data_IF_142851780370
#
_entry.id   IF_142851780370
#
_cell.length_a   1.000
_cell.length_b   1.000
_cell.length_c   1.000
_cell.angle_alpha   90.00
_cell.angle_beta   90.00
_cell.angle_gamma   90.00
#
_symmetry.space_group_name_H-M   'P 1'
#
loop_
_entity.id
_entity.type
_entity.pdbx_description
1 polymer ?
#
# COMPACT_ATOMS: atom_id res chain seq x y z
N UNK A 1 -25.77 7.26 1.15
CA UNK A 1 -24.25 7.26 1.70
C UNK A 1 -23.01 7.40 0.97
N UNK A 2 -22.46 8.42 1.09
CA UNK A 2 -20.95 8.51 0.65
C UNK A 2 -20.05 7.27 0.32
N UNK A 3 -19.87 7.05 -1.15
CA UNK A 3 -18.84 5.99 -1.52
C UNK A 3 -17.52 6.29 -0.87
N UNK A 4 -16.60 5.41 -1.21
CA UNK A 4 -15.55 5.18 -0.98
C UNK A 4 -14.49 6.09 -1.05
N UNK A 5 -14.27 6.57 -2.95
CA UNK A 5 -13.65 7.61 -2.59
C UNK A 5 -13.88 9.13 -1.98
N UNK A 6 -15.42 9.28 -1.49
CA UNK A 6 -15.74 10.91 -1.31
C UNK A 6 -15.11 10.56 -0.20
N UNK A 7 -15.24 9.35 0.91
CA UNK A 7 -14.80 9.47 2.22
C UNK A 7 -13.48 9.31 2.24
N UNK A 8 -12.44 8.85 1.50
CA UNK A 8 -11.33 8.70 1.73
C UNK A 8 -10.29 10.18 0.85
N UNK A 9 -11.04 11.24 0.28
CA UNK A 9 -10.78 12.52 -0.18
C UNK A 9 -10.92 12.97 1.32
N UNK A 10 -12.25 13.03 2.50
CA UNK A 10 -12.59 13.76 3.28
C UNK A 10 -11.50 12.97 4.37
N UNK A 11 -10.96 12.04 5.03
CA UNK A 11 -10.34 11.46 5.63
C UNK A 11 -8.92 11.83 5.28
N UNK A 12 -8.46 12.29 4.20
CA UNK A 12 -6.77 11.93 3.60
C UNK A 12 -6.94 14.16 3.61
N UNK A 13 -7.91 14.92 3.25
CA UNK A 13 -8.37 16.18 3.10
C UNK A 13 -7.31 16.76 1.54
N UNK A 14 -8.03 15.41 0.95
CA UNK A 14 -7.24 16.35 -0.17
C UNK A 14 -8.39 16.03 -1.48
N UNK A 15 -8.26 17.17 -2.65
CA UNK A 15 -8.91 16.92 -3.61
C UNK A 15 -9.30 15.77 -4.49
N UNK A 16 -10.26 15.36 -4.80
CA UNK A 16 -10.08 14.09 -5.76
C UNK A 16 -9.37 13.77 -6.75
N UNK A 17 -8.41 15.34 -7.34
CA UNK A 17 -7.69 14.71 -8.43
C UNK A 17 -6.11 14.44 -8.03
N UNK A 18 -6.51 14.67 -6.84
CA UNK A 18 -4.87 14.08 -6.13
C UNK A 18 -4.96 12.84 -5.35
N UNK A 19 -6.50 12.41 -5.29
CA UNK A 19 -6.46 11.06 -4.24
C UNK A 19 -5.80 10.11 -4.73
N UNK A 20 -6.03 9.57 -5.78
CA UNK A 20 -4.65 8.84 -6.39
C UNK A 20 -3.47 8.82 -6.07
N UNK A 21 -2.85 9.98 -6.08
CA UNK A 21 -1.40 10.50 -5.82
C UNK A 21 -0.77 10.43 -4.37
N UNK A 22 -2.17 10.36 -3.39
CA UNK A 22 -2.27 10.44 -2.02
C UNK A 22 -1.98 8.50 -1.52
N UNK A 23 -3.23 8.09 -2.17
CA UNK A 23 -3.21 6.21 -2.08
C UNK A 23 -1.73 5.95 -2.54
N UNK A 24 -1.54 6.21 -3.42
CA UNK A 24 -0.23 5.39 -4.44
C UNK A 24 0.50 6.05 -2.94
N UNK A 25 1.11 7.13 -2.43
CA UNK A 25 2.15 7.47 -1.28
C UNK A 25 1.86 7.15 0.14
N UNK A 26 0.70 6.47 0.45
CA UNK A 26 0.18 5.60 1.70
C UNK A 26 0.27 4.55 1.23
N UNK A 27 0.20 3.43 -0.10
CA UNK A 27 0.82 2.29 -0.33
C UNK A 27 2.05 1.73 -0.77
N UNK A 28 3.12 3.00 -0.56
CA UNK A 28 4.67 2.85 -0.71
C UNK A 28 4.91 3.01 -1.99
N UNK A 29 3.91 3.50 -2.87
CA UNK A 29 4.34 3.38 -4.61
C UNK A 29 4.57 4.69 -4.88
N UNK A 30 5.12 4.93 -5.70
CA UNK A 30 5.26 6.25 -6.75
C UNK A 30 3.61 6.42 -7.57
N UNK A 31 3.79 7.60 -7.02
CA UNK A 31 2.26 8.33 -7.39
C UNK A 31 2.27 8.18 -9.65
N UNK A 32 1.61 7.64 -10.25
CA UNK A 32 1.44 7.24 -11.72
C UNK A 32 1.15 8.88 -12.48
N UNK A 33 2.22 9.02 -13.63
CA UNK A 33 2.08 10.09 -14.22
C UNK A 33 1.00 10.99 -14.48
N UNK A 34 0.95 12.13 -14.12
CA UNK A 34 -0.42 12.89 -14.48
C UNK A 34 -1.21 12.57 -16.08
N UNK A 35 -2.41 13.45 -15.97
CA UNK A 35 -2.83 13.17 -17.60
C UNK A 35 -3.33 11.69 -17.69
N UNK A 36 -3.40 11.34 -19.38
CA UNK A 36 -4.17 10.12 -19.83
C UNK A 36 -2.69 9.15 -19.99
N UNK A 37 -2.16 9.33 -18.96
CA UNK A 37 -1.10 7.70 -18.53
C UNK A 37 -1.55 6.57 -18.58
N UNK A 38 -1.44 5.21 -19.20
CA UNK A 38 -1.78 4.29 -18.99
C UNK A 38 -1.75 3.85 -17.49
N UNK A 39 -1.02 3.79 -17.38
CA UNK A 39 -0.66 3.22 -15.44
C UNK A 39 -1.30 4.08 -14.81
N UNK A 40 -1.59 5.01 -15.20
CA UNK A 40 -2.65 5.99 -14.16
C UNK A 40 -3.93 5.41 -14.22
N UNK A 41 -4.62 5.28 -15.64
CA UNK A 41 -5.72 4.66 -16.39
C UNK A 41 -6.06 3.38 -15.43
N UNK A 42 -5.16 2.63 -15.27
CA UNK A 42 -5.29 1.14 -14.55
C UNK A 42 -5.68 1.37 -13.18
N UNK A 43 -5.08 2.07 -12.63
CA UNK A 43 -5.18 2.41 -10.91
C UNK A 43 -6.26 3.09 -10.74
N UNK A 44 -7.41 4.23 -11.44
CA UNK A 44 -8.26 4.82 -11.85
C UNK A 44 -9.35 3.71 -12.03
N UNK A 45 -9.13 2.70 -12.87
CA UNK A 45 -10.08 1.59 -13.11
C UNK A 45 -10.28 0.52 -11.83
N UNK A 46 -8.91 0.34 -11.34
CA UNK A 46 -9.27 -0.56 -10.01
C UNK A 46 -10.27 0.46 -8.90
N UNK A 47 -9.29 1.53 -8.86
CA UNK A 47 -9.92 2.31 -7.84
C UNK A 47 -12.07 2.48 -7.97
N UNK A 48 -12.02 2.21 -9.15
CA UNK A 48 -13.55 2.22 -9.61
C UNK A 48 -14.36 1.11 -9.43
N UNK A 49 -13.70 0.07 -9.35
CA UNK A 49 -13.81 -1.08 -9.53
C UNK A 49 -14.81 -1.28 -7.98
N UNK A 50 -13.76 -0.80 -6.73
CA UNK A 50 -14.17 -1.22 -5.47
C UNK A 50 -14.97 0.27 -4.89
N UNK A 51 -15.17 1.13 -6.01
CA UNK A 51 -16.57 2.37 -5.52
C UNK A 51 -17.25 1.61 -6.26
N UNK A 52 -17.64 1.00 -6.70
CA UNK A 52 -18.52 -0.04 -7.44
C UNK A 52 -19.49 -0.60 -6.63
N UNK A 53 -18.84 -0.81 -5.61
CA UNK A 53 -19.06 -1.90 -4.28
C UNK A 53 -19.88 -1.56 -3.05
N UNK A 54 -20.82 -1.71 -2.39
CA UNK A 54 -21.41 -1.00 -1.91
C UNK A 54 -20.68 -0.82 -0.66
N UNK A 55 -21.09 0.03 0.33
CA UNK A 55 -20.32 0.56 1.29
C UNK A 55 -19.88 -0.50 2.30
N UNK A 56 -19.27 -0.96 2.85
CA UNK A 56 -18.94 -2.42 4.05
C UNK A 56 -19.48 -3.25 3.37
N UNK A 57 -19.61 -4.24 2.80
CA UNK A 57 -19.58 -5.21 1.58
C UNK A 57 -18.03 -5.42 1.39
N UNK A 58 -16.79 -4.63 1.36
CA UNK A 58 -15.84 -4.85 1.41
C UNK A 58 -15.18 -4.33 2.57
N UNK A 59 -13.87 -5.03 3.32
CA UNK A 59 -13.59 -4.58 4.54
C UNK A 59 -12.06 -4.96 3.74
N UNK A 60 -11.08 -4.01 4.65
CA UNK A 60 -9.44 -3.72 4.40
C UNK A 60 -8.88 -5.20 4.58
N UNK A 61 -8.20 -5.25 3.51
CA UNK A 61 -7.38 -6.40 2.66
C UNK A 61 -8.46 -7.83 2.29
N UNK A 62 -9.88 -7.19 1.98
CA UNK A 62 -10.97 -8.37 1.53
C UNK A 62 -10.03 -8.61 -0.32
N UNK A 63 -9.60 -7.51 -0.71
CA UNK A 63 -9.23 -7.51 -2.67
C UNK A 63 -8.08 -7.86 -2.53
N UNK A 64 -6.97 -8.10 -1.79
CA UNK A 64 -5.56 -8.45 -0.87
C UNK A 64 -5.41 -10.30 -0.46
N UNK A 65 -6.44 -10.45 -0.53
CA UNK A 65 -6.74 -11.79 0.32
C UNK A 65 -7.55 -12.83 -0.77
N UNK A 66 -8.41 -12.25 -1.27
CA UNK A 66 -9.42 -12.35 -2.74
C UNK A 66 -8.10 -12.80 -3.70
N UNK A 67 -7.30 -11.77 -3.96
CA UNK A 67 -6.00 -11.75 -4.91
C UNK A 67 -5.59 -13.10 -4.39
N UNK A 68 -4.97 -13.12 -3.74
CA UNK A 68 -3.94 -14.53 -2.60
C UNK A 68 -4.84 -16.29 -3.09
N UNK A 69 -5.94 -15.69 -2.66
CA UNK A 69 -7.29 -17.04 -3.01
C UNK A 69 -7.07 -17.31 -4.24
N UNK A 70 -7.19 -16.67 -5.47
CA UNK A 70 -7.61 -16.98 -6.57
C UNK A 70 -5.98 -17.16 -7.37
N UNK A 71 -4.79 -16.63 -6.95
CA UNK A 71 -3.88 -17.34 -7.00
C UNK A 71 -3.19 -18.40 -6.26
N UNK A 72 -4.64 -18.95 -5.60
CA UNK A 72 -3.50 -20.43 -4.86
C UNK A 72 -2.90 -20.54 -3.83
N UNK A 73 -2.93 -18.99 -3.14
CA UNK A 73 -1.78 -18.70 -2.41
C UNK A 73 -2.55 -19.00 -0.89
N UNK A 74 -4.41 -19.34 -0.75
CA UNK A 74 -4.58 -18.78 0.38
C UNK A 74 -5.67 -20.48 -0.29
N UNK A 75 -6.31 -21.36 0.85
CA UNK A 75 -7.03 -21.81 0.48
C UNK A 75 -8.44 -21.73 1.39
N UNK A 76 -9.05 -20.55 1.18
CA UNK A 76 -10.35 -19.70 1.98
C UNK A 76 -11.75 -19.19 0.90
N UNK A 77 -12.47 -19.79 1.81
CA UNK A 77 -13.49 -19.25 0.50
C UNK A 77 -13.70 -17.63 0.39
N UNK A 78 -14.11 -16.91 -0.71
CA UNK A 78 -14.07 -15.90 -0.90
C UNK A 78 -15.47 -15.18 -1.18
N UNK A 79 -15.37 -14.33 -0.50
CA UNK A 79 -16.69 -13.22 -0.65
C UNK A 79 -17.20 -12.65 -2.19
N UNK A 80 -18.34 -12.83 -2.80
CA UNK A 80 -18.46 -12.86 -3.95
C UNK A 80 -17.95 -10.87 -4.12
N UNK A 81 -17.93 -10.09 -3.23
CA UNK A 81 -17.49 -8.97 -3.48
C UNK A 81 -16.18 -8.27 -3.24
N UNK A 82 -16.05 -9.20 -2.92
CA UNK A 82 -14.10 -9.76 -2.56
C UNK A 82 -13.78 -9.88 -4.03
N UNK A 83 -14.28 -11.08 -4.50
CA UNK A 83 -14.23 -12.01 -5.92
C UNK A 83 -14.25 -11.13 -7.45
N UNK A 84 -15.21 -10.16 -7.33
CA UNK A 84 -15.52 -9.02 -7.95
C UNK A 84 -14.60 -8.18 -8.15
N UNK A 85 -14.41 -7.89 -6.97
CA UNK A 85 -13.12 -6.88 -7.22
C UNK A 85 -11.80 -7.06 -7.63
N UNK A 86 -11.32 -8.22 -6.80
CA UNK A 86 -9.80 -9.58 -7.81
C UNK A 86 -10.30 -9.85 -9.36
N UNK A 87 -11.00 -10.36 -9.62
CA UNK A 87 -11.08 -10.79 -10.85
C UNK A 87 -11.43 -9.21 -11.92
N UNK A 88 -11.35 -7.78 -11.72
CA UNK A 88 -11.77 -6.93 -11.98
C UNK A 88 -9.99 -6.51 -12.25
N UNK A 89 -9.29 -6.61 -11.42
CA UNK A 89 -8.06 -6.11 -11.52
C UNK A 89 -7.27 -7.07 -12.15
N UNK A 90 -7.72 -8.60 -12.14
CA UNK A 90 -6.97 -9.35 -13.42
C UNK A 90 -7.25 -9.20 -14.54
N UNK A 91 -8.69 -9.42 -14.67
CA UNK A 91 -9.08 -8.55 -16.26
C UNK A 91 -8.10 -7.18 -16.69
N UNK A 92 -8.25 -6.58 -16.01
CA UNK A 92 -7.60 -4.92 -16.40
C UNK A 92 -5.68 -5.49 -16.81
N UNK A 93 -5.13 -6.10 -15.82
CA UNK A 93 -3.68 -6.26 -16.00
C UNK A 93 -3.49 -7.41 -17.08
N UNK A 94 -4.40 -8.45 -17.30
CA UNK A 94 -4.61 -10.11 -18.48
C UNK A 94 -4.85 -8.88 -20.02
N UNK A 95 -5.56 -7.99 -19.61
CA UNK A 95 -5.80 -7.29 -20.79
C UNK A 95 -4.78 -6.22 -21.56
N UNK A 96 -3.38 -6.10 -20.72
CA UNK A 96 -2.31 -5.46 -21.05
C UNK A 96 -1.68 -6.32 -21.72
N UNK A 97 -0.82 -5.83 -23.01
CA UNK A 97 0.01 -6.52 -24.17
C UNK A 97 1.51 -6.73 -23.52
N UNK A 98 2.30 -7.59 -24.08
CA UNK A 98 3.64 -7.85 -23.17
C UNK A 98 4.19 -6.08 -22.88
N UNK A 99 4.51 -5.63 -23.64
CA UNK A 99 5.30 -4.81 -24.24
C UNK A 99 4.46 -3.45 -23.22
N UNK A 100 3.31 -3.37 -22.62
CA UNK A 100 2.54 -2.54 -21.93
C UNK A 100 2.94 -2.98 -20.42
N UNK A 101 2.34 -4.18 -20.28
CA UNK A 101 2.82 -5.04 -19.04
C UNK A 101 4.30 -4.40 -18.41
N UNK A 102 5.06 -4.64 -19.31
CA UNK A 102 6.68 -3.86 -18.52
C UNK A 102 6.57 -2.31 -17.86
N UNK A 103 6.07 -1.52 -19.03
CA UNK A 103 5.61 0.04 -18.41
C UNK A 103 5.01 -0.13 -16.89
N UNK A 104 3.95 -0.73 -16.83
CA UNK A 104 3.01 -0.86 -16.49
C UNK A 104 3.78 -1.41 -14.66
N UNK A 105 4.56 -2.75 -14.62
CA UNK A 105 5.47 -3.14 -13.62
C UNK A 105 6.43 -2.03 -13.28
N UNK A 106 7.31 -1.18 -14.32
CA UNK A 106 8.06 0.17 -13.83
C UNK A 106 7.20 1.03 -13.15
N UNK A 107 6.36 1.25 -13.81
CA UNK A 107 5.22 2.53 -13.42
C UNK A 107 4.63 2.41 -11.61
N UNK A 108 4.74 0.71 -11.39
CA UNK A 108 4.30 0.84 -9.41
C UNK A 108 5.32 0.42 -8.97
N UNK A 109 6.82 0.93 -9.44
CA UNK A 109 8.15 0.70 -8.87
C UNK A 109 7.70 -0.35 -7.62
N UNK A 110 7.90 -1.57 -8.86
CA UNK A 110 8.08 -3.30 -7.89
C UNK A 110 9.23 -3.86 -7.34
N UNK A 111 8.95 -3.98 -6.71
CA UNK A 111 10.14 -4.14 -5.45
C UNK A 111 10.82 -5.65 -5.81
N UNK A 112 11.89 -6.41 -5.73
CA UNK A 112 12.66 -7.88 -5.76
C UNK A 112 11.60 -8.44 -4.82
N UNK A 113 11.20 -7.94 -3.56
CA UNK A 113 9.92 -8.82 -2.60
C UNK A 113 8.79 -9.10 -3.77
N UNK A 114 7.20 -8.18 -4.33
CA UNK A 114 6.61 -8.22 -4.91
C UNK A 114 6.94 -9.19 -6.13
N UNK A 115 8.07 -8.79 -6.87
CA UNK A 115 8.45 -10.20 -7.58
C UNK A 115 8.47 -11.69 -7.16
N UNK A 116 9.22 -11.65 -5.66
CA UNK A 116 9.65 -12.84 -5.05
C UNK A 116 8.08 -13.44 -5.03
N UNK A 117 7.02 -12.58 -4.15
CA UNK A 117 5.76 -12.81 -4.06
C UNK A 117 5.24 -13.65 -5.52
N UNK A 118 5.45 -12.97 -5.96
CA UNK A 118 5.13 -12.81 -7.40
C UNK A 118 5.15 -14.70 -8.02
N UNK A 119 6.47 -14.60 -8.05
CA UNK A 119 7.42 -15.77 -8.49
C UNK A 119 6.48 -17.29 -7.95
N UNK A 120 6.46 -17.38 -6.54
CA UNK A 120 5.98 -17.97 -5.46
C UNK A 120 4.72 -17.97 -5.93
N UNK A 121 3.93 -17.64 -6.30
CA UNK A 121 2.39 -17.80 -6.25
C UNK A 121 2.51 -18.50 -8.25
N UNK A 122 3.22 -18.44 -8.74
CA UNK A 122 3.51 -19.31 -10.39
C UNK A 122 3.95 -20.55 -10.27
N UNK A 123 4.66 -20.34 -9.10
CA UNK A 123 5.74 -22.11 -9.11
C UNK A 123 5.10 -22.45 -8.49
N UNK A 124 4.38 -22.46 -7.07
CA UNK A 124 3.24 -23.22 -6.30
C UNK A 124 2.07 -22.96 -6.03
N UNK A 125 1.23 -22.81 -6.88
CA UNK A 125 -0.36 -22.78 -6.74
C UNK A 125 -0.79 -24.10 -5.71
N UNK A 126 -1.36 -23.47 -4.66
CA UNK A 126 -2.03 -24.74 -3.85
C UNK A 126 -1.40 -25.03 -2.70
N UNK A 127 0.26 -24.26 -1.92
CA UNK A 127 1.02 -24.91 -1.27
C UNK A 127 1.01 -23.66 0.07
N UNK A 128 -0.06 -23.58 0.86
CA UNK A 128 0.19 -23.12 2.03
C UNK A 128 1.04 -23.46 3.51
N UNK A 129 1.86 -23.11 3.72
CA UNK A 129 2.36 -23.58 5.02
C UNK A 129 4.01 -24.83 4.92
N UNK A 130 4.49 -24.88 4.10
CA UNK A 130 5.60 -25.74 4.37
C UNK A 130 6.42 -24.98 3.38
N UNK A 131 7.77 -24.20 3.14
CA UNK A 131 8.16 -23.44 2.27
C UNK A 131 9.41 -24.67 1.93
N UNK A 132 9.06 -25.15 0.65
CA UNK A 132 9.94 -25.95 -0.23
C UNK A 132 11.45 -25.25 -0.42
N UNK A 133 12.60 -25.44 -0.01
CA UNK A 133 13.49 -24.40 -0.05
C UNK A 133 14.00 -24.65 -1.26
N UNK A 134 13.45 -25.67 -1.95
CA UNK A 134 13.66 -25.54 -3.74
C UNK A 134 12.49 -24.63 -4.28
N UNK A 135 11.46 -24.76 -4.02
CA UNK A 135 10.36 -24.02 -4.45
C UNK A 135 10.45 -22.55 -4.30
N UNK A 136 11.49 -22.15 -3.10
CA UNK A 136 12.09 -20.67 -2.58
C UNK A 136 13.22 -20.12 -3.28
N UNK A 137 13.74 -21.54 -3.78
CA UNK A 137 15.38 -21.05 -4.80
C UNK A 137 14.73 -20.76 -6.17
N UNK A 138 13.94 -21.44 -6.51
CA UNK A 138 13.24 -21.38 -7.68
C UNK A 138 12.71 -19.92 -7.98
N UNK A 139 11.68 -19.39 -7.09
CA UNK A 139 10.80 -18.07 -6.81
C UNK A 139 12.35 -16.98 -6.85
N UNK A 140 13.20 -17.32 -6.09
CA UNK A 140 14.45 -16.39 -6.12
C UNK A 140 15.55 -16.12 -7.12
N UNK A 141 15.25 -17.44 -7.77
CA UNK A 141 16.32 -17.59 -9.34
C UNK A 141 15.08 -16.61 -10.46
N UNK A 142 14.20 -17.22 -10.54
CA UNK A 142 13.02 -16.74 -11.17
C UNK A 142 13.02 -15.11 -11.12
N UNK A 143 12.23 -14.55 -9.93
CA UNK A 143 12.67 -13.02 -9.40
C UNK A 143 13.67 -12.14 -10.13
N UNK A 144 15.11 -12.84 -9.49
CA UNK A 144 16.40 -12.61 -10.30
C UNK A 144 16.13 -12.31 -11.72
N UNK A 145 16.00 -13.85 -12.24
CA UNK A 145 15.90 -13.21 -14.23
C UNK A 145 15.24 -12.18 -14.65
N UNK A 146 13.74 -12.29 -13.98
CA UNK A 146 12.88 -10.72 -14.27
C UNK A 146 13.63 -9.70 -13.96
N UNK A 147 14.39 -9.83 -13.11
CA UNK A 147 15.12 -7.97 -12.28
C UNK A 147 16.04 -8.01 -13.43
N UNK A 148 16.77 -9.00 -14.06
CA UNK A 148 17.98 -8.82 -14.16
C UNK A 148 17.91 -8.67 -16.22
N UNK A 149 16.73 -9.16 -17.03
CA UNK A 149 16.48 -9.73 -18.09
C UNK A 149 15.67 -8.04 -18.14
N UNK A 150 15.75 -8.01 -19.81
CA UNK A 150 15.53 -6.85 -20.37
C UNK A 150 14.02 -7.49 -20.83
N UNK A 151 12.89 -6.90 -21.39
CA UNK A 151 11.31 -7.53 -21.11
C UNK A 151 11.38 -8.41 -22.19
N UNK A 152 11.86 -7.74 -23.47
CA UNK A 152 12.04 -8.21 -25.12
C UNK A 152 12.68 -10.08 -24.88
N UNK A 153 13.69 -10.18 -23.78
CA UNK A 153 13.62 -11.68 -23.30
C UNK A 153 12.84 -12.66 -22.65
N UNK A 154 11.85 -12.23 -21.94
CA UNK A 154 10.46 -12.27 -20.57
C UNK A 154 10.40 -13.79 -21.76
N UNK A 155 10.34 -14.74 -21.33
CA UNK A 155 9.65 -15.98 -21.53
C UNK A 155 8.17 -16.08 -20.88
N UNK A 156 7.17 -16.98 -20.51
CA UNK A 156 6.14 -16.93 -20.32
C UNK A 156 5.85 -17.13 -18.77
N UNK A 157 6.68 -17.53 -18.11
CA UNK A 157 6.83 -17.67 -16.56
C UNK A 157 7.49 -16.84 -16.27
N UNK A 158 8.19 -15.38 -16.53
CA UNK A 158 8.54 -14.19 -16.21
C UNK A 158 7.54 -13.17 -16.62
N UNK A 159 6.71 -12.97 -17.57
CA UNK A 159 5.45 -12.55 -17.83
C UNK A 159 4.47 -12.93 -16.62
N UNK A 160 4.21 -14.01 -16.37
CA UNK A 160 3.03 -14.38 -15.12
C UNK A 160 3.62 -14.09 -13.72
N UNK A 161 4.87 -14.29 -13.72
CA UNK A 161 5.39 -13.61 -12.23
C UNK A 161 4.75 -11.89 -12.16
N UNK A 162 5.44 -11.17 -13.19
CA UNK A 162 5.09 -9.54 -13.58
C UNK A 162 3.72 -9.90 -12.61
N UNK A 163 2.81 -10.48 -14.05
CA UNK A 163 1.33 -10.40 -13.60
C UNK A 163 0.95 -10.34 -12.15
N UNK A 164 1.47 -11.59 -11.59
CA UNK A 164 1.29 -11.96 -10.29
C UNK A 164 1.58 -10.61 -9.48
N UNK A 165 2.97 -10.28 -9.43
CA UNK A 165 3.05 -9.27 -8.74
C UNK A 165 2.15 -7.79 -8.93
N UNK A 166 1.96 -7.86 -9.76
CA UNK A 166 0.69 -6.78 -9.91
C UNK A 166 -0.69 -6.98 -9.89
N UNK A 167 -1.15 -8.04 -9.89
CA UNK A 167 -2.22 -8.70 -9.34
C UNK A 167 -2.22 -7.92 -7.86
N UNK A 168 -1.59 -8.35 -7.13
CA UNK A 168 -1.32 -8.03 -5.17
C UNK A 168 -0.97 -6.50 -5.39
N UNK A 169 -0.07 -5.77 -6.31
CA UNK A 169 0.33 -4.37 -5.81
C UNK A 169 -1.17 -3.62 -5.89
N UNK A 170 -1.86 -3.99 -6.77
CA UNK A 170 -3.18 -3.33 -6.86
C UNK A 170 -4.30 -3.60 -6.70
N UNK A 171 -4.58 -4.55 -5.82
CA UNK A 171 -4.84 -5.26 -4.57
C UNK A 171 -4.84 -4.68 -3.06
N UNK A 172 -3.26 -4.22 -3.22
CA UNK A 172 -2.84 -3.64 -2.34
C UNK A 172 -3.12 -1.67 -2.03
N UNK A 173 -3.86 -1.41 -3.43
CA UNK A 173 -3.74 0.25 -3.78
C UNK A 173 -5.51 0.22 -3.55
N UNK A 174 -6.10 -0.70 -3.66
CA UNK A 174 -7.20 -1.00 -3.71
C UNK A 174 -8.31 -1.38 -1.93
N UNK A 175 -7.53 -2.10 -1.46
CA UNK A 175 -7.46 -2.36 0.15
C UNK A 175 -6.58 -0.49 0.83
N UNK A 176 -5.92 -0.21 0.55
CA UNK A 176 -5.61 1.07 1.26
C UNK A 176 -6.58 2.10 1.14
N UNK A 177 -7.18 1.88 0.05
CA UNK A 177 -8.55 3.06 -0.16
C UNK A 177 -9.86 2.50 0.54
N UNK A 178 -10.00 1.40 0.85
CA UNK A 178 -10.79 0.92 1.79
C UNK A 178 -10.25 1.26 3.15
N UNK A 179 -9.22 1.47 3.93
CA UNK A 179 -8.70 1.61 4.68
C UNK A 179 -8.55 2.82 5.24
N UNK A 180 -8.67 4.20 4.38
CA UNK A 180 -8.62 5.08 4.40
C UNK A 180 -9.96 5.75 4.40
N UNK A 181 -11.13 5.22 3.22
CA UNK A 181 -12.36 5.17 3.37
C UNK A 181 -13.03 5.02 4.89
N UNK A 182 -13.07 4.38 5.22
CA UNK A 182 -12.96 4.19 6.59
C UNK A 182 -12.28 4.99 7.68
N UNK A 183 -11.53 5.28 7.65
CA UNK A 183 -10.55 6.61 8.77
C UNK A 183 -11.37 7.52 9.05
N UNK A 184 -11.18 7.70 10.32
CA UNK A 184 -11.77 8.73 11.18
C UNK A 184 -10.24 9.84 11.30
N UNK A 185 -9.81 9.98 10.80
CA UNK A 185 -8.62 10.95 11.62
C UNK A 185 -8.99 12.15 11.81
N UNK A 186 -8.73 12.29 13.45
CA UNK A 186 -8.47 13.81 14.24
C UNK A 186 -7.57 14.29 13.47
N UNK A 187 -7.92 15.33 12.82
CA UNK A 187 -6.70 16.38 12.36
C UNK A 187 -5.84 16.76 13.01
N UNK A 188 -5.07 17.12 12.59
CA UNK A 188 -3.56 17.32 13.69
C UNK A 188 -3.27 19.23 12.80
N UNK A 189 -2.46 20.57 13.71
CA UNK A 189 -2.39 21.21 13.45
C UNK A 189 -0.80 21.29 13.03
N UNK A 190 -0.09 20.76 11.76
CA UNK A 190 0.87 20.30 11.85
C UNK A 190 2.25 21.37 11.83
N UNK A 191 3.13 21.42 12.25
CA UNK A 191 4.46 22.45 12.17
C UNK A 191 5.22 21.69 11.73
N UNK A 192 6.07 22.86 10.55
CA UNK A 192 7.58 22.08 9.56
C UNK A 192 8.28 22.54 10.19
N UNK A 193 9.58 21.56 10.99
CA UNK A 193 10.72 21.22 10.88
C UNK A 193 11.82 21.56 10.30
N UNK A 194 13.48 21.94 10.34
CA UNK A 194 14.17 20.99 9.62
C UNK A 194 14.32 20.54 8.23
N UNK A 195 13.64 21.68 7.75
CA UNK A 195 13.34 21.74 6.06
C UNK A 195 12.54 20.56 5.31
N UNK A 196 11.63 20.57 6.36
CA UNK A 196 10.01 19.56 5.78
C UNK A 196 11.08 17.82 6.41
N UNK A 197 12.57 17.63 7.46
CA UNK A 197 12.47 16.54 7.88
C UNK A 197 11.63 16.12 9.05
N UNK A 198 11.07 17.11 10.05
CA UNK A 198 10.30 16.76 10.86
C UNK A 198 9.12 17.96 10.76
N UNK A 199 7.68 16.69 11.28
CA UNK A 199 6.69 17.95 11.76
C UNK A 199 6.38 17.56 13.04
N UNK A 200 5.50 18.67 13.49
CA UNK A 200 5.02 18.20 14.90
C UNK A 200 4.13 18.90 14.97
N UNK A 201 2.88 18.49 16.08
CA UNK A 201 1.57 19.28 16.29
C UNK A 201 1.55 18.78 17.63
N UNK A 202 0.59 19.68 19.03
CA UNK A 202 0.20 19.10 19.98
C UNK A 202 -1.34 19.70 19.81
N UNK A 203 -1.95 18.72 21.05
CA UNK A 203 -3.04 18.57 20.91
C UNK A 203 -3.82 18.05 22.22
N UNK A 204 -5.46 18.81 22.60
CA UNK A 204 -5.62 18.33 24.06
C UNK A 204 -6.87 17.35 24.09
N UNK A 205 -6.95 16.58 24.48
CA UNK A 205 -7.97 15.46 24.79
C UNK A 205 -8.42 15.11 25.95
N UNK A 206 -9.77 14.84 26.59
CA UNK A 206 -10.06 14.06 27.94
C UNK A 206 -9.10 14.57 28.68
N UNK A 207 -8.50 15.90 28.75
CA UNK A 207 -8.16 16.40 29.89
C UNK A 207 -6.41 16.03 29.77
N UNK A 208 -5.58 15.75 28.89
CA UNK A 208 -4.44 15.14 28.40
C UNK A 208 -4.45 15.80 27.40
N UNK A 209 -2.70 16.09 27.57
CA UNK A 209 -2.15 16.77 26.13
C UNK A 209 -1.22 15.80 25.21
N UNK A 210 -1.04 15.64 24.17
CA UNK A 210 -0.70 15.08 23.69
C UNK A 210 0.94 15.60 22.42
N UNK A 211 1.74 15.26 22.63
CA UNK A 211 2.73 16.04 21.39
C UNK A 211 2.95 14.44 20.82
N UNK A 212 2.72 15.32 19.55
CA UNK A 212 3.00 14.34 18.13
C UNK A 212 4.13 15.17 16.88
N UNK A 213 4.88 13.78 16.86
CA UNK A 213 6.49 14.28 16.30
C UNK A 213 6.39 13.01 15.05
N UNK A 214 6.38 13.46 13.82
CA UNK A 214 6.85 12.59 12.64
C UNK A 214 8.28 13.20 12.40
N UNK A 215 8.83 12.25 11.78
CA UNK A 215 10.50 12.43 11.70
C UNK A 215 11.35 11.63 10.45
N UNK A 216 11.86 11.60 9.93
CA UNK A 216 12.84 10.33 9.38
C UNK A 216 12.99 9.48 10.16
N UNK A 217 12.94 8.32 10.14
CA UNK A 217 13.57 6.84 11.48
C UNK A 217 14.91 7.16 11.26
N UNK A 218 15.65 6.58 12.41
CA UNK A 218 17.24 6.32 12.19
C UNK A 218 17.34 4.90 12.62
N UNK A 219 18.11 4.41 11.56
CA UNK A 219 18.63 3.13 11.93
C UNK A 219 17.54 2.02 11.32
N UNK A 220 16.35 2.27 11.03
CA UNK A 220 15.47 1.27 10.29
C UNK A 220 15.93 0.85 8.33
N UNK A 221 15.84 -0.20 7.87
CA UNK A 221 16.03 -0.20 6.68
C UNK A 221 15.90 0.70 5.97
N UNK A 222 16.43 0.87 4.95
CA UNK A 222 15.57 1.72 3.66
C UNK A 222 14.60 1.09 2.81
N UNK A 223 13.44 1.69 2.42
CA UNK A 223 12.47 1.06 1.72
C UNK A 223 13.07 0.66 0.46
N UNK A 224 12.63 -1.10 0.43
CA UNK A 224 12.71 -2.22 -0.54
C UNK A 224 13.05 -1.10 -2.08
N UNK A 225 14.22 -0.81 -2.84
CA UNK A 225 14.72 -0.65 -3.68
C UNK A 225 13.15 -1.26 -4.91
N UNK A 226 13.36 -0.02 -5.96
CA UNK A 226 12.44 -0.97 -7.11
C UNK A 226 13.95 -1.28 -8.19
N UNK A 227 12.98 -2.47 -8.54
CA UNK A 227 14.04 -3.47 -9.32
C UNK A 227 14.59 -2.48 -10.18
N UNK A 228 13.74 -2.00 -11.09
CA UNK A 228 13.86 -1.48 -12.51
C UNK A 228 14.07 0.30 -12.58
N UNK A 229 14.20 1.20 -11.25
CA UNK A 229 14.40 2.37 -10.96
C UNK A 229 15.71 2.58 -10.04
N UNK A 230 16.49 3.27 -10.48
CA UNK A 230 17.72 4.16 -9.75
C UNK A 230 17.53 4.76 -9.04
N UNK A 231 16.24 4.97 -8.27
CA UNK A 231 15.68 5.89 -7.23
C UNK A 231 16.63 5.46 -6.15
N UNK A 232 17.20 6.53 -4.89
CA UNK A 232 17.81 6.08 -4.09
C UNK A 232 16.58 5.75 -2.51
N UNK A 233 16.89 4.88 -2.16
CA UNK A 233 15.80 4.13 -1.35
C UNK A 233 14.82 5.56 -0.57
N UNK A 234 13.89 5.85 -0.50
CA UNK A 234 13.54 6.75 0.54
C UNK A 234 13.53 6.63 2.01
N UNK A 235 14.43 7.45 3.18
CA UNK A 235 13.83 7.78 4.00
C UNK A 235 12.11 7.18 4.99
N UNK A 236 12.46 6.02 5.43
CA UNK A 236 11.13 6.06 6.22
C UNK A 236 11.25 6.64 7.35
N UNK A 237 9.93 6.76 7.25
CA UNK A 237 9.22 7.56 8.46
C UNK A 237 8.93 7.04 9.67
N UNK A 238 8.65 7.93 10.87
CA UNK A 238 8.25 7.20 11.79
C UNK A 238 7.59 8.75 12.63
N UNK A 239 6.62 7.93 13.21
CA UNK A 239 6.00 9.10 14.30
C UNK A 239 6.34 8.55 15.81
N UNK A 240 5.89 9.62 16.55
CA UNK A 240 5.79 9.31 18.20
C UNK A 240 4.61 10.34 18.49
N UNK A 241 4.32 9.80 19.57
CA UNK A 241 3.21 10.46 20.53
C UNK A 241 3.69 10.39 21.94
N UNK A 242 3.63 11.30 22.58
CA UNK A 242 4.08 11.50 24.14
C UNK A 242 2.88 12.37 25.33
N UNK A 243 2.32 11.58 25.82
CA UNK A 243 1.53 12.36 26.85
C UNK A 243 1.08 12.16 28.02
N UNK A 244 0.18 12.30 28.74
CA UNK A 244 0.27 11.99 29.93
C UNK A 244 0.31 13.23 31.40
N UNK A 245 0.50 12.94 32.56
CA UNK A 245 0.32 14.10 33.77
C UNK A 245 1.56 14.11 33.81
N UNK A 246 2.65 13.73 33.51
CA UNK A 246 4.45 13.82 33.76
C UNK A 246 5.10 13.23 32.44
N UNK A 247 4.57 13.77 31.21
CA UNK A 247 4.88 12.87 29.86
C UNK A 247 5.96 11.80 29.53
N UNK A 248 5.04 10.82 30.66
CA UNK A 248 5.93 9.45 31.07
C UNK A 248 5.57 8.34 29.63
N UNK A 249 4.26 8.32 29.67
CA UNK A 249 4.21 7.68 28.21
C UNK A 249 4.49 8.04 26.58
N UNK A 250 5.02 7.16 25.93
CA UNK A 250 5.37 7.05 25.30
C UNK A 250 5.43 6.26 23.93
N UNK A 251 4.26 6.70 22.76
CA UNK A 251 4.27 5.02 21.57
C UNK A 251 5.02 5.97 20.49
N UNK A 252 5.36 4.80 19.41
CA UNK A 252 5.83 5.04 18.73
C UNK A 252 5.89 4.04 17.66
N UNK A 253 5.83 4.70 16.10
CA UNK A 253 5.33 3.31 14.77
C UNK A 253 6.67 3.94 13.66
N UNK A 254 6.75 2.80 13.20
CA UNK A 254 7.49 3.09 11.90
C UNK A 254 7.67 1.22 11.32
N UNK A 255 7.97 1.43 10.08
CA UNK A 255 8.41 2.66 8.87
C UNK A 255 7.40 2.93 8.28
N UNK A 256 7.13 4.14 8.22
CA UNK A 256 6.10 4.72 6.91
C UNK A 256 6.50 5.31 5.65
N UNK A 257 6.38 4.82 4.57
CA UNK A 257 7.12 5.27 3.04
C UNK A 257 7.35 6.71 2.61
N UNK A 258 6.33 7.20 3.75
CA UNK A 258 6.69 9.06 3.15
C UNK A 258 5.77 9.74 5.10
N UNK A 259 6.28 11.37 5.11
CA UNK A 259 5.96 12.12 6.25
C UNK A 259 4.56 12.08 6.25
N UNK A 260 3.68 11.97 5.37
CA UNK A 260 2.08 11.99 4.82
C UNK A 260 1.61 11.09 5.16
N UNK A 261 2.30 9.98 4.83
CA UNK A 261 1.61 8.16 5.34
C UNK A 261 1.54 8.45 7.12
N UNK A 262 2.89 8.86 7.82
CA UNK A 262 3.56 9.26 9.49
C UNK A 262 1.76 9.91 9.63
N UNK A 263 2.21 10.84 9.23
CA UNK A 263 1.01 12.12 9.93
C UNK A 263 -0.52 10.85 9.87
N UNK A 264 -0.60 11.02 8.90
CA UNK A 264 -2.07 10.26 9.01
C UNK A 264 -2.74 9.12 9.51
N UNK A 265 -1.22 8.45 9.71
CA UNK A 265 -1.58 7.56 10.95
C UNK A 265 -1.55 7.37 12.28
N UNK A 266 -0.74 9.03 12.86
CA UNK A 266 -0.67 9.41 13.59
C UNK A 266 -2.07 10.07 14.06
N UNK A 267 -2.72 10.40 13.30
CA UNK A 267 -3.66 11.33 13.43
C UNK A 267 -4.98 10.45 13.60
N UNK A 268 -5.19 8.93 13.10
CA UNK A 268 -5.62 7.84 13.14
C UNK A 268 -5.18 7.38 14.89
N UNK A 269 -4.11 7.34 14.94
CA UNK A 269 -3.84 6.89 16.57
C UNK A 269 -4.09 7.81 17.62
N UNK A 270 -4.28 9.27 17.44
CA UNK A 270 -4.69 10.03 18.06
C UNK A 270 -6.22 10.49 18.69
N UNK A 271 -7.24 9.38 17.23
CA UNK A 271 -8.06 9.48 17.42
C UNK A 271 -8.58 8.74 18.00
N UNK A 272 -7.95 7.23 18.10
CA UNK A 272 -8.04 5.76 19.01
C UNK A 272 -7.75 6.07 20.71
N UNK A 273 -6.52 6.93 20.90
CA UNK A 273 -6.56 7.33 22.12
C UNK A 273 -7.80 8.26 22.54
N UNK A 274 -8.04 9.26 22.02
CA UNK A 274 -8.54 10.22 22.55
C UNK A 274 -10.33 9.22 22.80
N UNK A 275 -10.53 8.37 21.58
CA UNK A 275 -11.68 7.48 21.86
C UNK A 275 -11.64 6.39 23.11
N UNK A 276 -10.63 6.59 24.18
CA UNK A 276 -10.00 5.25 25.10
C UNK A 276 -10.06 3.77 24.32
N UNK A 277 -9.98 3.50 23.14
CA UNK A 277 -9.85 2.57 22.25
C UNK A 277 -7.98 1.88 22.83
N UNK A 278 -7.56 2.99 22.97
CA UNK A 278 -5.90 2.41 23.09
C UNK A 278 -5.14 3.33 24.29
N UNK A 279 -3.98 2.50 24.92
CA UNK A 279 -3.41 3.56 25.59
C UNK A 279 -2.47 3.74 24.56
N UNK A 280 -1.54 5.14 25.51
CA UNK A 280 0.48 5.38 25.65
C UNK A 280 1.14 4.50 26.49
#
# INVERSE_FOLDING_TARGET
MAGHLTRACAALRVARAHLLDALCVLAGRPAPPPGAHPVRRIHERVLQAVESVPPGALQPGDVYAATDVQAGLLNAEVPAPSDTAALCIRRTVDGVGPADLWKLARGTAMTRDDLLRGAAAVLAPGYPGAGDPLGELAAHTLAQEVAERSPCHWGRDHTEVVRAALYRILADLADTLLEVSDSTPTPLNWTVHDSGRRYCATTAGRGVTHDVLVRTARGTPLAAAPVWHRHPPCPAWEWRITGGPVGRGSRSCAPFPSAFAAQHAAECAITALTAGRCGL
#
